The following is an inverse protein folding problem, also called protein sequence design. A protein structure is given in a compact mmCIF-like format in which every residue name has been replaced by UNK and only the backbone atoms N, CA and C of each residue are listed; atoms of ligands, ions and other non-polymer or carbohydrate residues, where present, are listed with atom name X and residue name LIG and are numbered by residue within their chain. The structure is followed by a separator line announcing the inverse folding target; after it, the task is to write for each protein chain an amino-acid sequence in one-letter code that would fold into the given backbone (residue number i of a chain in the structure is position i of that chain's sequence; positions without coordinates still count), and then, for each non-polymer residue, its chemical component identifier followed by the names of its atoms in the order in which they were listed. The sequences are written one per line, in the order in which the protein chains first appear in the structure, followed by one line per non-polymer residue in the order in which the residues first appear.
data_IF_996214428762
#
_entry.id   IF_996214428762
#
_cell.length_a   1.000
_cell.length_b   1.000
_cell.length_c   1.000
_cell.angle_alpha   90.00
_cell.angle_beta   90.00
_cell.angle_gamma   90.00
#
_symmetry.space_group_name_H-M   'P 1'
#
loop_
_entity.id
_entity.type
_entity.pdbx_description
1 polymer ?
#
# COMPACT_ATOMS: atom_id res chain seq x y z
N UNK A 1 2.24 72.23 48.33
CA UNK A 1 3.43 71.81 47.32
C UNK A 1 3.11 70.69 46.70
N UNK A 2 3.48 70.88 45.40
CA UNK A 2 3.67 69.66 44.21
C UNK A 2 5.08 69.67 43.69
N UNK A 3 5.50 68.22 43.74
CA UNK A 3 5.83 67.84 42.18
C UNK A 3 4.33 66.73 41.37
N UNK A 4 4.15 66.03 40.44
CA UNK A 4 4.90 66.24 38.95
C UNK A 4 5.82 65.06 38.71
N UNK A 5 5.53 64.04 37.75
CA UNK A 5 4.70 64.17 36.51
C UNK A 5 5.10 62.36 36.53
N UNK A 6 4.53 61.94 35.35
CA UNK A 6 3.97 60.59 34.96
C UNK A 6 5.52 59.93 33.87
N UNK A 7 5.54 59.09 34.36
CA UNK A 7 7.21 58.52 33.02
C UNK A 7 6.17 57.94 32.01
N UNK A 8 7.02 57.83 30.58
CA UNK A 8 6.60 56.70 29.68
C UNK A 8 8.03 55.85 29.81
N UNK A 9 7.03 54.77 29.50
CA UNK A 9 7.89 53.62 28.47
C UNK A 9 7.27 53.01 27.16
N UNK A 10 7.50 53.13 26.56
CA UNK A 10 7.26 52.46 25.16
C UNK A 10 7.57 50.95 25.22
N UNK A 11 6.80 50.05 24.03
CA UNK A 11 6.45 48.98 24.55
C UNK A 11 7.88 47.63 23.59
N UNK A 12 7.96 46.80 24.70
CA UNK A 12 8.98 45.48 24.40
C UNK A 12 7.96 44.67 23.35
N UNK A 13 7.92 44.85 22.34
CA UNK A 13 7.54 44.03 21.35
C UNK A 13 9.19 42.36 21.41
N UNK A 14 8.00 41.35 22.51
CA UNK A 14 8.69 39.97 22.16
C UNK A 14 7.95 39.52 21.38
N UNK A 15 7.95 39.11 19.55
CA UNK A 15 7.24 38.37 19.06
C UNK A 15 7.56 37.30 19.53
N UNK A 16 6.53 36.04 18.77
CA UNK A 16 7.18 34.52 19.29
C UNK A 16 8.44 34.41 17.99
N UNK A 17 9.20 33.66 17.86
CA UNK A 17 9.97 33.42 16.93
C UNK A 17 9.09 32.52 15.85
N UNK A 18 8.52 32.92 14.84
CA UNK A 18 8.16 31.68 13.83
C UNK A 18 9.95 31.11 13.61
N UNK A 19 9.17 30.01 13.68
CA UNK A 19 10.61 29.00 13.22
C UNK A 19 10.21 28.86 11.94
N UNK A 20 10.92 29.20 10.45
CA UNK A 20 10.18 29.09 9.48
C UNK A 20 10.45 27.44 8.70
N UNK A 21 9.65 26.80 9.07
CA UNK A 21 9.24 26.21 7.44
C UNK A 21 9.86 26.72 6.24
N UNK A 22 10.31 26.10 5.47
CA UNK A 22 10.77 26.37 3.73
C UNK A 22 12.57 26.06 3.73
N UNK A 23 12.81 24.69 4.15
CA UNK A 23 13.95 24.26 2.90
C UNK A 23 14.47 22.75 3.37
N UNK A 24 13.52 22.15 2.87
CA UNK A 24 14.41 20.50 2.55
C UNK A 24 13.81 19.74 1.40
N UNK A 25 14.63 20.35 0.53
CA UNK A 25 15.29 19.28 -0.93
C UNK A 25 16.08 19.03 -0.78
N UNK A 26 15.94 17.90 -0.25
CA UNK A 26 16.87 16.46 -0.43
C UNK A 26 16.88 15.97 -1.94
N UNK A 27 18.47 16.45 -2.21
CA UNK A 27 18.82 15.76 -3.99
C UNK A 27 18.29 14.69 -4.50
N UNK A 28 18.07 14.87 -4.99
CA UNK A 28 17.96 13.78 -6.17
C UNK A 28 19.03 13.45 -6.64
N UNK A 29 19.61 12.55 -6.71
CA UNK A 29 20.85 12.79 -7.20
C UNK A 29 20.60 11.68 -8.74
N UNK A 30 19.81 12.19 -9.67
CA UNK A 30 20.03 11.21 -10.95
C UNK A 30 21.24 10.93 -12.10
N UNK A 31 21.80 9.71 -11.53
CA UNK A 31 23.19 9.73 -12.78
C UNK A 31 22.68 8.84 -13.46
N UNK A 32 22.29 9.96 -14.77
CA UNK A 32 22.07 9.40 -16.13
C UNK A 32 23.68 8.78 -16.30
N UNK A 33 23.43 7.63 -16.81
CA UNK A 33 24.91 6.85 -17.19
C UNK A 33 25.01 6.82 -18.89
N UNK A 34 25.78 7.85 -19.64
CA UNK A 34 25.56 7.64 -20.84
C UNK A 34 26.67 7.28 -21.13
N UNK A 35 26.23 5.85 -22.17
CA UNK A 35 27.36 5.13 -22.69
C UNK A 35 28.20 5.89 -23.84
N UNK A 36 29.31 5.64 -24.07
CA UNK A 36 30.73 6.11 -24.78
C UNK A 36 30.03 4.79 -25.68
N UNK A 37 30.12 5.76 -26.83
CA UNK A 37 31.25 4.45 -28.29
C UNK A 37 31.50 5.40 -29.16
N UNK A 38 32.51 5.44 -29.48
CA UNK A 38 33.37 5.05 -30.87
C UNK A 38 33.12 6.39 -32.04
N UNK A 39 34.35 7.28 -32.56
CA UNK A 39 34.37 8.52 -33.21
C UNK A 39 34.39 7.72 -34.73
N UNK A 40 34.70 8.49 -35.53
CA UNK A 40 34.91 8.30 -37.16
C UNK A 40 33.67 7.47 -38.02
N UNK A 41 33.25 8.04 -39.31
CA UNK A 41 33.99 8.64 -40.07
C UNK A 41 33.44 9.97 -41.21
N UNK A 42 33.78 10.36 -41.78
CA UNK A 42 33.25 11.42 -42.81
C UNK A 42 32.97 10.98 -44.39
N UNK A 43 31.79 11.50 -44.72
CA UNK A 43 31.62 12.15 -46.20
C UNK A 43 29.93 12.39 -46.74
N UNK A 44 29.56 13.28 -47.03
CA UNK A 44 28.96 13.76 -47.73
C UNK A 44 29.53 13.80 -49.16
N UNK A 45 29.02 14.28 -50.75
CA UNK A 45 27.26 14.69 -50.51
C UNK A 45 26.51 14.32 -51.94
N UNK A 46 25.66 14.92 -51.66
CA UNK A 46 24.76 15.42 -53.18
C UNK A 46 23.50 15.13 -53.05
N UNK A 47 23.03 16.50 -53.49
CA UNK A 47 21.07 16.37 -53.88
C UNK A 47 20.38 15.87 -55.04
N UNK A 48 19.34 15.70 -54.85
CA UNK A 48 18.49 15.74 -55.73
C UNK A 48 17.26 15.10 -56.34
N UNK A 49 15.73 15.38 -56.14
CA UNK A 49 14.65 15.76 -56.60
C UNK A 49 13.79 14.25 -57.15
N UNK A 50 12.62 14.10 -57.10
CA UNK A 50 12.03 12.83 -57.43
C UNK A 50 10.45 12.45 -56.49
N UNK A 51 9.44 12.90 -57.03
CA UNK A 51 8.45 12.10 -57.24
C UNK A 51 7.88 10.89 -56.36
N UNK A 52 6.52 11.01 -55.70
CA UNK A 52 5.78 10.24 -55.15
C UNK A 52 4.79 9.58 -56.09
N UNK A 53 4.20 8.58 -56.43
CA UNK A 53 3.05 8.47 -54.98
C UNK A 53 3.03 6.58 -55.22
N UNK A 54 1.89 7.04 -53.94
CA UNK A 54 1.09 5.68 -53.63
C UNK A 54 1.01 4.52 -52.18
N UNK A 55 -0.11 4.78 -52.10
CA UNK A 55 -0.93 3.57 -51.29
C UNK A 55 0.08 2.30 -49.98
N UNK A 56 -0.35 2.51 -48.58
CA UNK A 56 -0.87 1.61 -47.67
C UNK A 56 -0.12 0.48 -47.62
N UNK A 57 0.06 0.72 -46.50
CA UNK A 57 0.48 -0.92 -45.92
C UNK A 57 0.92 -0.82 -44.19
N UNK A 58 -0.18 -0.64 -43.47
CA UNK A 58 -0.13 -1.07 -41.99
C UNK A 58 1.42 -1.86 -41.80
N UNK A 59 1.61 -1.90 -40.71
CA UNK A 59 2.84 -2.81 -40.08
C UNK A 59 1.90 -4.39 -38.98
N UNK A 60 2.25 -5.58 -39.30
CA UNK A 60 0.99 -6.57 -38.76
C UNK A 60 1.63 -6.51 -37.07
N UNK A 61 0.64 -7.26 -36.31
CA UNK A 61 1.25 -7.08 -34.88
C UNK A 61 1.36 -8.76 -34.66
N UNK A 62 2.64 -8.86 -34.49
CA UNK A 62 2.83 -10.37 -34.06
C UNK A 62 2.89 -10.69 -33.04
N UNK A 63 1.73 -11.74 -32.57
CA UNK A 63 1.24 -12.59 -31.70
C UNK A 63 2.23 -13.55 -31.31
N UNK A 64 3.13 -13.53 -30.11
CA UNK A 64 3.64 -14.72 -30.08
C UNK A 64 3.18 -15.51 -28.46
N UNK A 65 2.27 -16.57 -29.05
CA UNK A 65 1.19 -17.44 -28.38
C UNK A 65 2.22 -18.78 -27.81
N UNK A 66 2.75 -18.49 -26.30
CA UNK A 66 3.50 -19.43 -25.39
C UNK A 66 2.43 -20.58 -25.16
N UNK A 67 3.15 -21.57 -25.61
CA UNK A 67 2.22 -22.54 -25.73
C UNK A 67 2.98 -23.67 -24.59
N UNK A 68 2.36 -24.88 -23.66
CA UNK A 68 1.93 -25.08 -22.70
C UNK A 68 3.52 -26.38 -22.70
N UNK A 69 4.07 -26.14 -21.48
CA UNK A 69 5.06 -27.56 -21.07
C UNK A 69 4.22 -28.94 -20.20
N UNK A 70 4.23 -29.69 -21.18
CA UNK A 70 3.96 -31.07 -20.48
C UNK A 70 5.43 -31.51 -19.79
N UNK A 71 5.82 -31.98 -18.54
CA UNK A 71 6.72 -32.55 -17.96
C UNK A 71 6.23 -34.05 -18.56
N UNK A 72 7.65 -34.68 -18.91
CA UNK A 72 7.75 -36.15 -19.07
C UNK A 72 8.59 -36.61 -18.03
N UNK A 73 8.67 -37.29 -17.50
CA UNK A 73 9.50 -37.64 -16.16
C UNK A 73 10.39 -39.05 -16.93
N UNK A 74 11.97 -39.08 -16.40
CA UNK A 74 12.53 -40.46 -16.86
C UNK A 74 12.97 -41.00 -15.44
N UNK A 75 12.60 -42.12 -15.12
CA UNK A 75 13.21 -42.72 -13.97
C UNK A 75 14.39 -43.46 -14.42
N UNK A 76 15.29 -42.83 -13.88
CA UNK A 76 16.65 -43.82 -13.82
C UNK A 76 16.81 -44.87 -13.49
N UNK A 77 17.11 -45.82 -14.00
CA UNK A 77 17.44 -47.64 -12.95
C UNK A 77 18.24 -47.96 -13.25
N UNK A 78 19.69 -47.65 -12.12
CA UNK A 78 20.78 -47.93 -11.86
C UNK A 78 21.18 -49.56 -11.77
N UNK A 79 21.94 -49.84 -12.49
CA UNK A 79 22.60 -51.39 -12.93
C UNK A 79 24.11 -51.85 -12.42
N UNK A 80 24.13 -51.90 -10.90
CA UNK A 80 25.35 -52.51 -10.38
C UNK A 80 25.87 -54.17 -10.10
N UNK A 81 26.96 -54.34 -10.99
CA UNK A 81 27.19 -55.96 -10.58
C UNK A 81 28.79 -55.95 -9.97
N UNK A 82 29.13 -57.22 -9.62
CA UNK A 82 29.53 -57.28 -7.89
C UNK A 82 30.87 -57.70 -7.91
N UNK A 83 31.34 -57.58 -6.57
CA UNK A 83 32.24 -58.24 -5.81
C UNK A 83 32.66 -57.57 -4.30
N UNK A 84 33.21 -58.80 -3.30
CA UNK A 84 33.28 -59.74 -3.15
C UNK A 84 33.21 -59.77 -1.70
N UNK A 85 32.44 -60.88 -1.25
CA UNK A 85 32.39 -61.84 0.23
C UNK A 85 33.03 -60.70 1.50
N UNK A 86 31.96 -60.92 2.72
CA UNK A 86 31.51 -62.15 3.22
C UNK A 86 30.76 -61.82 4.58
N UNK A 87 30.04 -62.98 5.25
CA UNK A 87 30.00 -64.02 5.27
C UNK A 87 28.84 -64.91 5.48
N UNK A 88 28.32 -65.34 6.45
CA UNK A 88 27.17 -66.52 6.09
C UNK A 88 26.44 -66.18 7.70
N UNK A 89 24.63 -66.42 7.36
CA UNK A 89 23.86 -66.25 8.15
C UNK A 89 22.44 -66.74 8.02
N UNK A 90 21.87 -68.47 8.09
CA UNK A 90 21.32 -68.88 7.61
C UNK A 90 20.31 -68.45 8.40
N UNK A 91 18.96 -67.81 7.90
CA UNK A 91 17.47 -67.87 8.30
C UNK A 91 16.26 -68.33 7.62
N UNK A 92 15.44 -68.83 7.61
CA UNK A 92 14.41 -70.06 6.71
C UNK A 92 12.98 -68.46 7.05
N UNK A 93 12.98 -67.78 5.73
CA UNK A 93 11.58 -67.25 5.86
C UNK A 93 10.87 -67.82 5.36
N UNK A 94 9.34 -67.55 6.17
CA UNK A 94 7.88 -68.44 5.79
C UNK A 94 7.59 -67.87 5.08
N UNK A 95 6.77 -67.74 3.58
CA UNK A 95 6.21 -66.59 3.19
C UNK A 95 4.83 -67.54 3.50
N UNK A 96 4.32 -66.46 4.34
CA UNK A 96 2.78 -66.13 4.66
C UNK A 96 1.76 -65.58 3.75
N UNK A 97 1.22 -66.12 2.63
CA UNK A 97 0.30 -65.46 1.67
C UNK A 97 -1.26 -65.01 2.27
N UNK A 98 -1.11 -63.29 2.31
CA UNK A 98 -2.15 -62.79 3.21
C UNK A 98 -2.88 -62.38 1.39
N UNK A 99 -4.48 -63.13 1.47
CA UNK A 99 -5.15 -62.56 0.49
C UNK A 99 -5.58 -60.95 1.68
N UNK A 100 -5.46 -60.12 0.47
CA UNK A 100 -6.12 -58.97 1.01
C UNK A 100 -6.97 -58.23 -0.17
N UNK A 101 -8.07 -58.18 0.27
CA UNK A 101 -8.80 -58.11 -0.60
C UNK A 101 -8.93 -56.26 -0.43
N UNK A 102 -8.91 -55.60 -2.09
CA UNK A 102 -8.84 -54.38 -2.56
C UNK A 102 -10.29 -54.11 -2.25
N UNK A 103 -10.77 -53.16 -1.81
CA UNK A 103 -11.93 -52.30 -2.08
C UNK A 103 -11.93 -50.97 -2.55
N UNK A 104 -12.67 -51.06 -3.77
CA UNK A 104 -11.93 -49.82 -4.55
C UNK A 104 -12.69 -48.25 -3.58
N UNK A 105 -12.18 -47.39 -3.82
CA UNK A 105 -12.42 -46.35 -3.65
C UNK A 105 -13.68 -45.20 -3.83
N UNK A 106 -14.73 -44.99 -3.71
CA UNK A 106 -15.75 -44.12 -4.11
C UNK A 106 -15.00 -42.68 -4.20
N UNK A 107 -14.80 -42.57 -5.67
CA UNK A 107 -14.87 -41.49 -6.25
C UNK A 107 -16.00 -40.38 -5.79
N UNK A 108 -15.56 -39.65 -5.06
CA UNK A 108 -16.27 -38.35 -4.71
C UNK A 108 -16.75 -37.59 -6.02
N UNK A 109 -17.29 -37.07 -6.66
CA UNK A 109 -17.85 -36.50 -7.76
C UNK A 109 -17.82 -35.07 -6.98
N UNK A 110 -16.13 -34.43 -7.71
CA UNK A 110 -16.31 -32.82 -7.41
C UNK A 110 -16.57 -32.43 -8.68
N UNK A 111 -18.16 -31.98 -8.22
CA UNK A 111 -18.76 -31.12 -9.37
C UNK A 111 -17.59 -29.44 -10.09
N UNK A 112 -17.37 -29.62 -11.42
CA UNK A 112 -16.43 -28.60 -11.64
C UNK A 112 -16.83 -27.14 -11.71
N UNK A 113 -16.24 -25.77 -11.08
CA UNK A 113 -16.70 -24.67 -10.99
C UNK A 113 -16.66 -24.47 -11.98
N UNK A 114 -17.65 -24.11 -12.69
CA UNK A 114 -17.59 -23.13 -14.12
C UNK A 114 -17.58 -22.10 -13.52
N UNK A 115 -16.36 -21.19 -14.07
CA UNK A 115 -16.06 -19.90 -14.23
C UNK A 115 -16.94 -19.35 -14.83
N UNK A 116 -17.93 -18.95 -14.41
CA UNK A 116 -18.80 -17.97 -15.64
C UNK A 116 -18.34 -16.03 -15.10
N UNK A 117 -17.92 -15.85 -15.90
CA UNK A 117 -17.43 -14.37 -15.47
C UNK A 117 -18.30 -13.23 -15.71
N UNK A 118 -19.28 -13.25 -16.20
CA UNK A 118 -20.39 -12.67 -15.09
C UNK A 118 -21.45 -12.84 -14.36
N UNK A 119 -20.96 -14.22 -13.62
CA UNK A 119 -21.14 -14.34 -11.99
C UNK A 119 -20.83 -13.08 -10.98
N UNK A 120 -21.57 -12.65 -10.29
CA UNK A 120 -21.46 -11.43 -9.65
C UNK A 120 -20.63 -12.24 -8.13
N UNK A 121 -19.71 -11.88 -7.32
CA UNK A 121 -18.94 -12.12 -6.35
C UNK A 121 -20.32 -12.51 -5.22
N UNK A 122 -20.69 -13.80 -4.87
CA UNK A 122 -21.35 -13.86 -3.63
C UNK A 122 -21.43 -13.17 -2.40
N UNK A 123 -20.21 -12.71 -2.52
CA UNK A 123 -19.74 -12.14 -0.69
C UNK A 123 -20.44 -10.66 -1.12
N UNK A 124 -20.31 -9.56 -2.28
CA UNK A 124 -21.09 -8.79 -2.73
C UNK A 124 -22.93 -8.26 -2.42
N UNK A 125 -23.35 -9.29 -1.52
CA UNK A 125 -24.67 -9.66 -1.31
C UNK A 125 -24.58 -9.19 0.04
N UNK A 126 -23.55 -9.77 0.60
CA UNK A 126 -23.23 -9.69 2.19
C UNK A 126 -23.86 -8.68 3.00
N UNK A 127 -24.31 -8.17 4.49
CA UNK A 127 -24.36 -7.40 4.64
C UNK A 127 -24.02 -7.09 6.42
N UNK A 128 -23.51 -5.97 6.68
CA UNK A 128 -23.11 -5.78 8.11
C UNK A 128 -24.27 -6.14 9.02
N UNK A 129 -23.64 -5.98 10.11
CA UNK A 129 -24.63 -6.61 11.54
C UNK A 129 -25.83 -5.54 11.67
N UNK A 130 -25.59 -4.41 10.83
CA UNK A 130 -27.25 -3.62 11.13
C UNK A 130 -27.60 -3.36 10.08
N UNK A 131 -27.42 -4.46 9.21
CA UNK A 131 -28.31 -4.65 8.07
C UNK A 131 -28.04 -4.27 6.73
N UNK A 132 -27.64 -3.14 6.34
CA UNK A 132 -26.86 -2.11 5.35
C UNK A 132 -26.30 -3.20 4.81
N UNK A 133 -25.76 -3.06 3.20
CA UNK A 133 -25.11 -3.94 2.09
C UNK A 133 -23.83 -3.87 2.19
N UNK A 134 -22.74 -4.73 2.47
CA UNK A 134 -21.33 -4.76 3.05
C UNK A 134 -20.66 -4.27 2.25
N UNK A 135 -20.82 -3.79 1.01
CA UNK A 135 -20.66 -3.44 -0.92
C UNK A 135 -21.26 -1.98 -0.57
N UNK A 136 -20.45 -0.81 -0.65
CA UNK A 136 -21.04 0.32 -0.75
C UNK A 136 -21.80 0.51 -2.56
N UNK A 137 -22.54 1.64 -2.15
CA UNK A 137 -23.10 1.77 -3.54
C UNK A 137 -22.02 2.19 -4.57
N UNK A 138 -22.45 1.73 -5.82
CA UNK A 138 -21.34 2.40 -6.60
C UNK A 138 -20.24 1.18 -6.63
N UNK A 139 -19.58 0.43 -6.02
CA UNK A 139 -18.18 -0.45 -6.03
C UNK A 139 -18.77 -2.18 -6.64
N UNK A 140 -17.48 -2.51 -6.82
CA UNK A 140 -17.30 -3.73 -6.98
C UNK A 140 -16.29 -4.36 -6.06
N UNK A 141 -16.67 -5.68 -5.99
CA UNK A 141 -15.64 -6.42 -5.03
C UNK A 141 -14.57 -7.24 -5.88
N UNK A 142 -13.31 -6.79 -5.64
CA UNK A 142 -12.44 -7.90 -6.12
C UNK A 142 -11.54 -8.18 -4.82
N UNK A 143 -11.10 -9.08 -5.38
CA UNK A 143 -10.37 -10.37 -5.19
C UNK A 143 -8.49 -9.57 -4.90
N UNK A 144 -8.58 -9.13 -5.94
CA UNK A 144 -6.91 -8.43 -6.59
C UNK A 144 -6.59 -7.39 -5.23
N UNK A 145 -5.10 -6.63 -5.70
CA UNK A 145 -4.98 -5.81 -4.37
C UNK A 145 -4.37 -4.82 -5.72
N UNK A 146 -5.01 -3.58 -6.24
CA UNK A 146 -4.98 -2.68 -6.65
C UNK A 146 -3.88 -1.78 -6.69
N UNK A 147 -3.15 -1.57 -7.27
CA UNK A 147 -1.72 -0.50 -6.88
C UNK A 147 -2.29 1.24 -7.45
N UNK A 148 -2.32 2.14 -6.98
CA UNK A 148 -2.50 3.31 -6.72
C UNK A 148 -2.02 4.24 -6.50
N UNK A 149 -1.18 5.30 -6.61
CA UNK A 149 -0.48 5.74 -6.54
C UNK A 149 -0.71 7.63 -7.19
N UNK A 150 -0.39 8.66 -6.43
CA UNK A 150 0.12 9.73 -6.94
C UNK A 150 1.42 9.58 -7.08
N UNK A 151 2.25 10.76 -8.11
CA UNK A 151 3.86 10.47 -7.98
C UNK A 151 4.70 9.15 -8.36
N UNK A 152 5.45 9.13 -8.02
CA UNK A 152 6.52 7.97 -7.61
C UNK A 152 6.74 7.64 -6.49
N UNK A 153 6.88 6.32 -6.56
CA UNK A 153 7.39 5.39 -5.39
C UNK A 153 8.47 5.73 -4.42
N UNK A 154 8.32 6.65 -3.28
CA UNK A 154 9.61 7.00 -2.50
C UNK A 154 10.47 5.47 -1.96
N UNK A 155 11.74 6.13 -2.04
CA UNK A 155 12.85 5.13 -1.81
C UNK A 155 12.71 5.64 -0.45
N UNK A 156 12.41 4.58 0.52
CA UNK A 156 12.79 5.30 2.03
C UNK A 156 13.57 3.90 2.79
N UNK A 157 14.79 4.85 3.44
CA UNK A 157 15.71 4.51 4.38
C UNK A 157 15.10 4.44 5.76
N UNK A 158 15.11 3.27 6.64
CA UNK A 158 14.56 3.27 8.04
C UNK A 158 15.56 3.32 8.83
N UNK A 159 16.74 3.78 8.48
CA UNK A 159 18.05 4.35 9.57
C UNK A 159 18.02 5.65 9.42
N UNK A 160 17.27 6.46 8.06
CA UNK A 160 17.13 7.76 8.28
C UNK A 160 15.10 8.44 8.27
N UNK A 161 14.65 7.29 8.48
CA UNK A 161 12.86 7.48 8.95
C UNK A 161 12.50 8.18 10.10
N UNK A 162 11.58 8.99 10.16
CA UNK A 162 11.03 9.72 11.02
C UNK A 162 9.79 10.08 10.60
N UNK A 163 8.92 9.86 11.92
CA UNK A 163 7.72 9.90 12.12
C UNK A 163 7.37 11.02 13.16
N UNK A 164 6.50 12.12 12.89
CA UNK A 164 6.43 13.44 13.62
C UNK A 164 4.96 13.23 13.96
N UNK A 165 4.34 14.00 15.01
CA UNK A 165 3.48 14.34 15.30
C UNK A 165 3.07 15.86 16.06
N UNK A 166 2.43 17.10 15.35
CA UNK A 166 2.88 18.23 15.63
C UNK A 166 1.59 18.59 15.75
N UNK A 167 1.43 19.76 15.78
CA UNK A 167 0.70 21.62 15.54
C UNK A 167 -0.45 21.33 16.94
N UNK A 168 -1.53 21.31 17.19
CA UNK A 168 -2.60 21.09 17.78
C UNK A 168 -1.96 20.28 19.40
N UNK A 169 -1.63 20.00 19.78
CA UNK A 169 -1.07 18.93 20.66
C UNK A 169 -0.48 19.32 21.76
N UNK A 170 -0.84 19.10 23.55
CA UNK A 170 0.55 18.76 24.18
C UNK A 170 1.59 18.85 24.29
N UNK A 171 1.89 17.67 23.64
CA UNK A 171 3.40 16.77 23.60
C UNK A 171 3.33 16.73 21.79
N UNK A 172 4.28 17.02 21.07
CA UNK A 172 5.10 17.19 19.94
C UNK A 172 5.60 15.75 20.04
N UNK A 173 5.44 14.75 19.21
CA UNK A 173 6.17 13.29 19.14
C UNK A 173 6.98 13.19 17.75
N UNK A 174 8.08 13.13 18.04
CA UNK A 174 9.15 12.63 16.68
C UNK A 174 9.73 11.03 17.28
N UNK A 175 9.64 10.12 16.26
CA UNK A 175 9.84 8.37 16.42
C UNK A 175 10.75 8.19 15.09
N UNK A 176 11.81 7.51 15.33
CA UNK A 176 12.36 7.02 14.12
C UNK A 176 11.80 5.48 14.28
N UNK A 177 12.15 4.40 13.37
CA UNK A 177 11.48 3.16 12.92
C UNK A 177 11.28 2.13 14.30
N UNK A 178 12.51 2.14 14.90
CA UNK A 178 12.59 1.18 16.20
C UNK A 178 11.72 1.77 17.31
N UNK A 179 11.61 2.61 17.55
CA UNK A 179 10.81 3.74 18.71
C UNK A 179 9.13 3.61 18.02
N UNK A 180 8.79 3.45 16.69
CA UNK A 180 7.42 3.24 16.18
C UNK A 180 6.85 2.31 16.75
N UNK A 181 8.16 0.92 16.08
CA UNK A 181 7.80 -0.66 16.34
C UNK A 181 7.86 -0.93 17.66
N UNK A 182 8.24 -0.39 18.94
CA UNK A 182 7.94 -0.41 20.30
C UNK A 182 6.98 0.19 20.85
N UNK A 183 6.16 0.93 19.77
CA UNK A 183 4.61 1.32 20.23
C UNK A 183 3.43 -0.11 20.74
N UNK A 184 2.37 -0.12 21.06
CA UNK A 184 1.65 -0.72 21.09
C UNK A 184 0.89 -1.13 19.69
N UNK A 185 1.12 -2.41 19.43
CA UNK A 185 0.80 -3.43 18.33
C UNK A 185 -0.13 -3.65 18.72
N UNK A 186 -1.34 -3.39 17.48
CA UNK A 186 -2.79 -4.14 17.07
C UNK A 186 -2.95 -4.77 15.96
N UNK A 187 -3.58 -5.74 15.95
CA UNK A 187 -4.52 -6.21 14.77
C UNK A 187 -5.55 -5.87 14.32
N UNK A 188 -6.10 -5.71 13.36
CA UNK A 188 -7.49 -4.92 12.60
C UNK A 188 -7.83 -6.36 11.64
N UNK A 189 -8.99 -6.37 11.32
CA UNK A 189 -9.42 -7.18 9.63
C UNK A 189 -10.96 -5.72 9.64
N UNK A 190 -10.47 -5.67 8.38
CA UNK A 190 -11.30 -4.40 7.99
C UNK A 190 -11.84 -4.45 6.31
N UNK A 191 -12.54 -3.73 6.01
CA UNK A 191 -13.07 -3.94 4.47
C UNK A 191 -12.45 -2.46 3.46
N UNK A 192 -12.16 -2.12 2.43
CA UNK A 192 -11.53 -0.94 2.01
C UNK A 192 -12.05 -0.83 0.62
N UNK A 193 -12.92 0.73 0.61
CA UNK A 193 -13.47 0.93 -0.59
C UNK A 193 -12.73 2.10 -1.08
N UNK A 194 -12.14 1.93 -2.51
CA UNK A 194 -11.82 2.67 -3.42
C UNK A 194 -12.92 3.78 -4.11
N UNK A 195 -12.75 4.83 -4.50
CA UNK A 195 -13.00 6.27 -5.27
C UNK A 195 -13.35 5.42 -6.75
N UNK A 196 -12.12 4.71 -7.03
CA UNK A 196 -12.12 3.70 -8.38
C UNK A 196 -13.33 3.16 -8.71
N UNK A 197 -14.02 3.06 -8.37
CA UNK A 197 -14.85 2.08 -7.93
C UNK A 197 -15.09 0.47 -7.84
N UNK A 198 -13.68 0.43 -6.75
CA UNK A 198 -13.86 -1.32 -6.50
C UNK A 198 -13.47 -1.12 -5.15
N UNK A 199 -13.90 -2.11 -4.22
CA UNK A 199 -13.33 -2.30 -3.06
C UNK A 199 -12.81 -3.82 -2.97
N UNK A 200 -12.33 -3.92 -1.69
CA UNK A 200 -11.48 -5.21 -1.53
C UNK A 200 -11.69 -5.61 0.00
N UNK A 201 -12.62 -6.87 0.48
CA UNK A 201 -13.20 -7.24 1.86
C UNK A 201 -11.83 -8.27 2.33
N UNK A 202 -12.25 -8.28 3.77
CA UNK A 202 -11.27 -8.96 4.75
C UNK A 202 -9.68 -8.69 4.58
N UNK A 203 -9.74 -7.49 5.10
CA UNK A 203 -8.01 -7.17 5.25
C UNK A 203 -7.57 -7.54 6.04
N UNK A 204 -6.74 -8.00 6.42
CA UNK A 204 -5.91 -7.93 7.91
C UNK A 204 -4.58 -7.06 7.94
N UNK A 205 -4.75 -6.48 8.95
CA UNK A 205 -3.65 -4.73 8.87
C UNK A 205 -3.03 -5.27 10.68
N UNK A 206 -1.91 -5.14 10.56
CA UNK A 206 -1.78 -5.02 11.63
C UNK A 206 0.20 -3.72 11.91
N UNK A 207 -0.65 -2.88 12.86
CA UNK A 207 0.16 -1.63 13.19
C UNK A 207 -0.07 -0.85 15.05
N UNK A 208 0.01 0.53 14.48
CA UNK A 208 -0.13 1.03 15.65
C UNK A 208 -1.88 1.92 15.84
N UNK A 209 -2.49 1.36 16.83
CA UNK A 209 -3.76 2.61 16.45
C UNK A 209 -3.96 3.97 16.73
N UNK A 210 -4.73 4.57 16.03
CA UNK A 210 -4.67 6.05 16.20
C UNK A 210 -4.60 7.06 17.36
N UNK A 211 -5.90 6.17 18.18
CA UNK A 211 -6.14 5.73 19.64
C UNK A 211 -4.69 6.01 20.63
N UNK A 212 -3.78 5.14 20.10
CA UNK A 212 -2.82 4.70 20.46
C UNK A 212 -1.72 5.73 20.61
N UNK A 213 -1.51 6.71 19.56
CA UNK A 213 -0.81 7.64 19.33
C UNK A 213 -1.82 9.07 19.88
N UNK A 214 -2.79 9.52 20.02
CA UNK A 214 -3.52 10.50 20.86
C UNK A 214 -3.74 10.20 21.84
N UNK A 215 -3.54 8.89 22.80
CA UNK A 215 -3.16 8.73 24.02
C UNK A 215 -2.05 9.40 24.45
N UNK A 216 -0.85 9.05 23.72
CA UNK A 216 0.22 10.20 23.88
C UNK A 216 0.24 11.77 23.57
N UNK A 217 -0.14 12.17 23.11
CA UNK A 217 0.25 13.36 22.35
C UNK A 217 -0.90 14.13 22.71
N UNK A 218 -2.09 14.03 23.19
CA UNK A 218 -2.97 14.49 23.75
C UNK A 218 -3.51 16.10 22.92
N UNK A 219 -4.26 15.54 22.08
CA UNK A 219 -5.09 16.84 20.98
C UNK A 219 -5.26 17.75 21.85
N UNK A 220 -5.30 19.49 21.71
CA UNK A 220 -6.21 20.48 22.24
C UNK A 220 -6.87 20.79 22.34
N UNK A 221 -8.14 20.73 22.76
CA UNK A 221 -9.52 21.02 22.51
C UNK A 221 -9.98 21.79 21.45
N UNK A 222 -9.05 22.49 20.55
CA UNK A 222 -8.98 23.55 19.67
C UNK A 222 -9.00 22.65 18.37
N UNK A 223 -8.38 21.50 18.60
CA UNK A 223 -7.85 20.55 17.43
C UNK A 223 -9.52 19.92 17.00
N UNK A 224 -9.55 19.57 15.51
CA UNK A 224 -10.84 19.11 14.75
C UNK A 224 -10.63 18.14 13.23
N UNK A 225 -9.33 18.53 13.11
CA UNK A 225 -8.80 17.47 11.56
C UNK A 225 -7.39 16.94 12.15
N UNK A 226 -6.89 16.26 11.21
CA UNK A 226 -5.75 15.39 11.14
C UNK A 226 -5.17 15.56 9.93
N UNK A 227 -4.04 16.13 9.46
CA UNK A 227 -3.95 16.06 8.06
C UNK A 227 -2.57 15.52 8.22
N UNK A 228 -2.68 13.82 7.31
CA UNK A 228 -1.45 12.80 7.13
C UNK A 228 -0.25 13.76 5.99
N UNK A 229 0.70 13.61 6.35
CA UNK A 229 1.81 13.98 5.42
C UNK A 229 2.95 13.07 4.82
N UNK A 230 3.08 13.14 3.93
CA UNK A 230 3.53 11.68 3.31
C UNK A 230 4.54 11.72 2.57
N UNK A 231 5.80 11.22 1.97
CA UNK A 231 6.70 11.15 1.20
C UNK A 231 6.61 11.10 0.01
N UNK A 232 7.03 12.23 -0.73
CA UNK A 232 6.36 12.72 -2.31
C UNK A 232 5.36 13.82 -2.71
N UNK A 233 5.08 14.05 -0.62
CA UNK A 233 4.23 15.71 -1.36
C UNK A 233 2.78 15.22 -0.69
N UNK A 234 2.32 13.95 -1.14
CA UNK A 234 0.55 13.74 -0.58
C UNK A 234 0.07 14.26 0.71
N UNK A 235 -0.60 14.64 0.79
CA UNK A 235 -1.68 15.17 1.90
C UNK A 235 -3.10 14.52 1.81
N UNK A 236 -3.60 14.58 2.99
CA UNK A 236 -4.83 14.20 3.41
C UNK A 236 -5.60 14.63 4.53
N UNK A 237 -6.46 14.99 4.48
CA UNK A 237 -7.41 16.01 5.59
C UNK A 237 -8.40 14.78 6.44
N UNK A 238 -8.59 14.37 7.68
CA UNK A 238 -9.54 13.76 8.19
C UNK A 238 -10.07 13.98 9.18
N UNK A 239 -11.59 14.29 9.62
CA UNK A 239 -11.91 14.55 11.08
C UNK A 239 -11.15 13.83 12.06
N UNK A 240 -10.83 15.07 13.65
CA UNK A 240 -10.16 13.95 14.60
C UNK A 240 -11.27 13.23 15.54
N UNK A 241 -12.54 13.08 15.04
CA UNK A 241 -13.58 13.12 16.37
C UNK A 241 -13.99 11.21 15.36
N UNK A 242 -14.08 11.26 14.15
CA UNK A 242 -13.85 10.15 13.13
C UNK A 242 -12.88 9.14 13.26
N UNK A 243 -11.50 9.92 13.30
CA UNK A 243 -10.19 9.35 13.32
C UNK A 243 -10.06 8.70 14.88
N UNK A 244 -10.94 8.83 16.02
CA UNK A 244 -10.49 8.11 17.02
C UNK A 244 -11.60 6.89 16.95
N UNK A 245 -12.23 6.68 15.91
CA UNK A 245 -12.72 5.22 15.61
C UNK A 245 -11.90 3.89 16.49
N UNK A 246 -12.76 2.42 16.07
CA UNK A 246 -11.93 1.52 17.16
C UNK A 246 -11.37 0.82 16.23
N UNK A 247 -11.59 1.11 14.96
CA UNK A 247 -10.85 0.75 13.80
C UNK A 247 -9.62 1.28 12.51
N UNK A 248 -9.21 2.23 13.09
CA UNK A 248 -8.05 3.45 12.50
C UNK A 248 -6.64 3.09 13.16
N UNK A 249 -5.79 3.06 12.43
CA UNK A 249 -4.69 2.72 12.88
C UNK A 249 -3.42 3.19 11.56
N UNK A 250 -2.92 3.04 11.90
CA UNK A 250 -0.98 3.31 10.91
C UNK A 250 -0.41 1.88 10.87
N UNK A 251 -0.78 1.46 9.59
CA UNK A 251 -0.04 -0.11 9.27
C UNK A 251 1.34 0.07 8.97
N UNK A 252 1.94 -1.17 9.46
CA UNK A 252 2.81 -1.91 8.75
C UNK A 252 3.27 -2.92 7.75
N UNK A 253 1.92 -3.94 8.15
CA UNK A 253 1.95 -5.16 7.68
C UNK A 253 0.62 -4.97 7.37
N UNK A 254 -0.07 -6.09 6.20
CA UNK A 254 -1.14 -6.46 5.67
C UNK A 254 -1.01 -8.04 5.13
N UNK A 255 -2.10 -8.84 5.79
CA UNK A 255 -2.62 -10.26 5.09
C UNK A 255 -1.15 -11.04 5.58
N UNK A 256 -0.44 -10.31 6.95
CA UNK A 256 0.75 -11.12 7.69
C UNK A 256 2.17 -11.10 6.49
N UNK A 257 2.00 -10.23 5.74
CA UNK A 257 3.38 -9.55 5.03
C UNK A 257 3.58 -8.18 5.43
N UNK A 258 5.04 -7.72 5.55
CA UNK A 258 5.27 -6.43 5.46
C UNK A 258 5.06 -6.11 4.14
N UNK A 259 4.35 -4.37 4.29
CA UNK A 259 4.02 -3.45 3.44
C UNK A 259 4.54 -4.09 2.15
N UNK A 260 4.28 -3.90 0.85
CA UNK A 260 4.84 -3.61 -0.24
C UNK A 260 5.02 -2.26 -0.78
N UNK A 261 6.45 -1.78 -0.79
CA UNK A 261 6.94 -0.34 -1.14
C UNK A 261 5.66 0.18 -2.35
N UNK A 262 5.32 -0.44 -3.11
CA UNK A 262 3.56 0.33 -3.95
C UNK A 262 2.57 0.29 -3.16
N UNK A 263 2.44 -0.29 -2.06
CA UNK A 263 1.19 -0.57 -0.88
C UNK A 263 1.48 0.57 0.25
N UNK A 264 2.62 1.08 0.34
CA UNK A 264 2.55 1.98 1.42
C UNK A 264 4.59 2.28 2.40
N UNK A 265 4.99 0.66 2.40
CA UNK A 265 6.00 0.42 3.04
C UNK A 265 7.06 2.07 2.96
N UNK A 266 7.32 1.89 4.45
CA UNK A 266 6.84 1.09 5.83
C UNK A 266 6.16 1.76 6.42
N UNK A 267 4.99 2.82 6.09
CA UNK A 267 4.38 3.24 6.98
C UNK A 267 2.74 3.53 6.26
N UNK A 268 2.03 3.16 6.36
CA UNK A 268 0.26 3.56 5.52
C UNK A 268 -0.55 4.35 6.79
N UNK A 269 -1.56 5.06 6.64
CA UNK A 269 -2.95 4.99 7.37
C UNK A 269 -3.52 4.36 6.80
N UNK A 270 -4.71 3.73 7.40
CA UNK A 270 -5.87 2.68 7.48
C UNK A 270 -6.86 3.42 8.20
N UNK A 271 -7.63 3.63 7.41
CA UNK A 271 -9.28 4.42 7.75
C UNK A 271 -10.47 4.07 6.79
N UNK A 272 -10.83 2.98 7.94
CA UNK A 272 -11.62 2.14 6.57
C UNK A 272 -12.98 2.51 6.43
N UNK A 273 -13.87 3.22 7.09
CA UNK A 273 -15.09 3.99 6.82
C UNK A 273 -14.84 4.88 5.90
N UNK A 274 -14.11 5.74 5.69
CA UNK A 274 -13.51 6.64 4.45
C UNK A 274 -13.21 5.98 3.10
N UNK A 275 -13.58 6.47 2.18
CA UNK A 275 -12.87 6.21 0.78
C UNK A 275 -10.55 6.17 0.77
N UNK A 276 -10.28 4.97 -0.08
CA UNK A 276 -9.02 4.78 0.49
C UNK A 276 -8.11 5.69 0.30
N UNK A 277 -8.48 6.84 -0.45
CA UNK A 277 -7.33 8.21 -0.48
C UNK A 277 -7.13 8.45 0.94
N UNK A 278 -8.08 8.92 1.94
CA UNK A 278 -7.80 9.36 3.25
C UNK A 278 -6.90 8.34 3.49
N UNK A 279 -6.97 7.26 3.65
CA UNK A 279 -5.72 5.85 3.70
C UNK A 279 -4.14 6.06 3.31
N UNK A 280 -3.74 7.54 3.65
CA UNK A 280 -2.51 7.85 3.10
C UNK A 280 -1.59 7.08 2.87
N UNK A 281 -0.63 6.69 1.73
CA UNK A 281 0.76 5.59 1.83
C UNK A 281 1.96 6.95 2.44
N UNK A 282 3.26 5.76 2.69
CA UNK A 282 4.03 6.34 3.04
C UNK A 282 4.38 7.46 3.81
N UNK A 283 3.47 7.25 5.19
CA UNK A 283 3.19 8.12 6.02
C UNK A 283 4.84 8.82 6.86
N UNK A 284 4.87 10.16 6.98
CA UNK A 284 5.90 10.58 7.78
C UNK A 284 5.70 11.14 8.72
N UNK A 285 4.09 11.61 9.12
CA UNK A 285 3.56 12.03 9.80
C UNK A 285 1.75 13.14 9.38
N UNK A 286 1.36 13.39 11.21
CA UNK A 286 0.24 13.82 10.81
C UNK A 286 0.23 15.13 12.52
N UNK A 287 -0.50 16.26 11.59
CA UNK A 287 -0.53 17.46 12.50
C UNK A 287 -2.18 17.70 12.60
N UNK A 288 -2.33 18.44 13.96
CA UNK A 288 -3.07 18.44 14.81
C UNK A 288 -3.80 19.79 14.25
N UNK A 289 -4.87 20.23 13.12
CA UNK A 289 -5.64 21.35 13.08
C UNK A 289 -6.59 22.02 13.49
N UNK A 290 -7.20 23.19 13.73
CA UNK A 290 -8.51 23.22 14.12
C UNK A 290 -9.59 23.63 13.02
N UNK A 291 -9.15 24.25 11.50
CA UNK A 291 -10.01 24.13 10.27
C UNK A 291 -9.45 22.97 9.50
N UNK A 292 -10.66 22.65 9.09
CA UNK A 292 -9.91 21.74 7.88
C UNK A 292 -9.37 22.50 6.53
N UNK A 293 -8.49 21.97 6.15
CA UNK A 293 -7.45 21.45 5.25
C UNK A 293 -7.94 21.17 3.84
N UNK A 294 -7.96 21.25 2.73
CA UNK A 294 -7.83 20.42 1.51
C UNK A 294 -6.37 19.58 1.44
N UNK A 295 -6.53 18.36 1.57
CA UNK A 295 -5.55 17.39 1.34
C UNK A 295 -5.40 17.74 -0.55
N UNK A 296 -4.60 16.82 -0.81
CA UNK A 296 -3.45 16.89 -2.09
C UNK A 296 -4.87 16.56 -3.23
N UNK A 297 -5.93 15.65 -2.66
CA UNK A 297 -7.09 14.85 -3.77
C UNK A 297 -8.19 15.96 -3.64
N UNK A 298 -8.32 16.65 -2.38
CA UNK A 298 -9.56 17.59 -2.06
C UNK A 298 -8.91 18.80 -3.27
N UNK A 299 -7.91 19.51 -2.95
CA UNK A 299 -7.76 20.13 -3.68
C UNK A 299 -7.96 19.99 -5.55
N UNK A 300 -7.91 18.74 -5.93
CA UNK A 300 -8.50 18.53 -7.18
C UNK A 300 -10.24 18.46 -7.48
N UNK A 301 -11.08 18.80 -6.49
CA UNK A 301 -12.62 18.26 -6.75
C UNK A 301 -12.65 16.89 -6.12
N UNK A 302 -11.90 16.67 -5.70
CA UNK A 302 -12.26 15.21 -4.39
C UNK A 302 -13.16 16.11 -2.95
N UNK A 303 -13.80 14.77 -2.83
CA UNK A 303 -14.66 15.28 -1.51
C UNK A 303 -13.86 15.35 -0.31
N UNK A 304 -14.45 16.91 0.54
CA UNK A 304 -13.73 16.92 1.73
C UNK A 304 -13.71 15.84 2.89
N UNK A 305 -14.81 14.80 3.01
CA UNK A 305 -15.07 14.28 3.76
C UNK A 305 -14.62 12.62 3.07
N UNK A 306 -15.59 12.31 2.42
CA UNK A 306 -15.71 10.76 1.73
C UNK A 306 -15.96 9.81 2.31
N UNK A 307 -16.87 9.89 2.22
CA UNK A 307 -17.71 8.43 2.93
C UNK A 307 -18.63 8.09 1.13
N UNK A 308 -17.91 6.42 1.39
CA UNK A 308 -18.57 5.62 0.16
C UNK A 308 -19.69 5.29 0.73
N UNK A 309 -20.72 5.15 1.39
CA UNK A 309 -21.99 4.60 1.55
C UNK A 309 -23.03 6.56 1.30
N UNK A 310 -22.57 7.35 1.53
CA UNK A 310 -23.10 8.34 0.72
C UNK A 310 -22.68 8.59 -0.73
N UNK A 311 -21.90 8.08 -1.14
CA UNK A 311 -21.35 8.38 -2.53
C UNK A 311 -20.56 9.56 -2.84
N UNK A 312 -19.60 10.12 -1.58
CA UNK A 312 -18.64 11.55 -1.52
C UNK A 312 -17.65 11.39 -2.38
N UNK A 313 -17.65 11.42 -3.86
CA UNK A 313 -16.65 10.87 -4.75
C UNK A 313 -15.62 12.19 -4.69
N UNK A 314 -17.02 13.39 -4.90
CA UNK A 314 -15.82 14.93 -5.63
C UNK A 314 -16.95 15.74 -5.01
N UNK A 315 -16.51 17.01 -4.75
CA UNK A 315 -16.93 18.24 -4.18
C UNK A 315 -16.40 19.56 -4.62
#
# INVERSE_FOLDING_TARGET
MRPVPAGQLSPTSSQPRTSTFDNWSAAITTTTSEAKNGTRDQREPAEASGSAPATAGGPEVCWVSIGSIVREGCISVASGRPGTRSSAGSSTAVVVRSRQTVSEPHAARSTPVVFNPFRRDPRSDERLEDGRPRLPPGQRLTDGWPVLHYGGIPRIDLATWEFRVFGLVEEELTLNWDEFMALPQAQMQNDIHCVTTWSKFDNDWQGVRFRDIVARVKPLPEAKHVVFHSYGGYTTNVPLDEMLSDDDMLAHTHNGEPLSIEHGWPLRGVIPHLYFWKSAKWVRGMEFVAQDRPGFWEMYGYHMHGDPWTEERYG
#
